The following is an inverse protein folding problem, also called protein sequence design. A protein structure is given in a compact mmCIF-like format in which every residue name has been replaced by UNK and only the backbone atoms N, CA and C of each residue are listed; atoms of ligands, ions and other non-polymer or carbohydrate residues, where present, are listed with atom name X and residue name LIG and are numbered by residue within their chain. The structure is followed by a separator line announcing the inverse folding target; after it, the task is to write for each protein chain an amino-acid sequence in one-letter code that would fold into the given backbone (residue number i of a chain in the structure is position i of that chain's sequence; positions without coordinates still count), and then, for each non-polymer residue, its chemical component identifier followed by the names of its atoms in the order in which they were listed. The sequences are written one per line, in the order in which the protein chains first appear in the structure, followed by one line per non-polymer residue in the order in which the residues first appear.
data_IF_668558946487
#
_entry.id   IF_668558946487
#
_cell.length_a   1.000
_cell.length_b   1.000
_cell.length_c   1.000
_cell.angle_alpha   90.00
_cell.angle_beta   90.00
_cell.angle_gamma   90.00
#
_symmetry.space_group_name_H-M   'P 1'
#
loop_
_entity.id
_entity.type
_entity.pdbx_description
1 polymer ?
#
# COMPACT_ATOMS: atom_id res chain seq x y z
N UNK A 1 -7.65 -12.34 14.64
CA UNK A 1 -8.49 -11.27 15.70
C UNK A 1 -9.64 -10.74 14.74
N UNK A 2 -10.42 -10.43 15.57
CA UNK A 2 -11.96 -9.61 14.76
C UNK A 2 -11.11 -7.82 14.86
N UNK A 3 -10.50 -7.37 15.80
CA UNK A 3 -10.37 -5.95 15.54
C UNK A 3 -9.57 -5.70 14.15
N UNK A 4 -8.64 -6.14 13.36
CA UNK A 4 -8.28 -5.93 12.36
C UNK A 4 -8.83 -6.38 10.68
N UNK A 5 -10.32 -7.41 11.36
CA UNK A 5 -11.07 -7.63 10.05
C UNK A 5 -12.28 -6.26 9.98
N UNK A 6 -12.18 -6.21 11.13
CA UNK A 6 -13.35 -4.74 11.40
C UNK A 6 -12.56 -3.24 11.05
N UNK A 7 -10.93 -3.67 11.59
CA UNK A 7 -10.52 -2.09 10.40
C UNK A 7 -10.48 -2.49 9.35
N UNK A 8 -10.18 -3.34 8.64
CA UNK A 8 -10.04 -3.24 7.38
C UNK A 8 -11.70 -2.92 6.53
N UNK A 9 -12.93 -3.61 7.09
CA UNK A 9 -14.12 -3.32 6.79
C UNK A 9 -14.07 -1.67 6.67
N UNK A 10 -13.93 -1.14 7.43
CA UNK A 10 -13.56 0.58 8.18
C UNK A 10 -13.48 0.87 6.87
N UNK A 11 -11.95 0.19 6.36
CA UNK A 11 -11.19 1.03 5.12
C UNK A 11 -11.65 0.74 4.19
N UNK A 12 -12.70 -0.24 3.44
CA UNK A 12 -13.03 -0.50 2.52
C UNK A 12 -14.34 0.46 2.28
N UNK A 13 -14.99 0.41 3.11
CA UNK A 13 -16.13 1.35 3.43
C UNK A 13 -15.87 2.69 3.52
N UNK A 14 -14.68 3.22 3.87
CA UNK A 14 -14.40 4.79 4.14
C UNK A 14 -15.02 4.90 5.35
N UNK A 15 -15.27 4.30 6.59
CA UNK A 15 -15.12 4.67 7.48
C UNK A 15 -14.45 5.12 8.51
N UNK A 16 -14.50 6.13 9.43
CA UNK A 16 -13.77 6.30 10.33
C UNK A 16 -13.25 5.33 11.04
N UNK A 17 -12.13 5.06 11.59
CA UNK A 17 -11.47 4.16 12.29
C UNK A 17 -12.46 3.49 13.89
N UNK A 18 -12.58 2.01 13.62
CA UNK A 18 -12.98 1.89 15.21
C UNK A 18 -12.75 2.29 16.39
N UNK A 19 -13.59 3.01 17.43
CA UNK A 19 -13.08 3.40 18.40
C UNK A 19 -13.67 2.44 19.56
N UNK A 20 -12.60 2.12 20.49
CA UNK A 20 -12.87 0.76 21.40
C UNK A 20 -13.08 1.91 22.85
N UNK A 21 -13.84 1.61 23.85
CA UNK A 21 -14.14 1.66 24.95
C UNK A 21 -14.42 0.68 26.26
N UNK A 22 -13.92 0.11 27.36
CA UNK A 22 -13.49 -0.74 27.76
C UNK A 22 -13.91 -0.63 29.36
N UNK A 23 -14.93 -0.99 29.86
CA UNK A 23 -15.40 -1.15 31.20
C UNK A 23 -14.91 -1.74 32.18
N UNK A 24 -14.52 -1.75 33.03
CA UNK A 24 -13.95 -2.99 33.92
C UNK A 24 -15.15 -2.64 35.50
N UNK A 25 -15.59 -4.14 35.77
CA UNK A 25 -16.38 -4.51 36.69
C UNK A 25 -16.07 -5.37 37.40
N UNK A 26 -16.77 -5.66 38.50
CA UNK A 26 -16.94 -6.82 39.52
C UNK A 26 -15.68 -6.70 40.47
N UNK A 27 -14.98 -7.44 41.15
CA UNK A 27 -14.06 -7.69 42.09
C UNK A 27 -12.64 -7.47 41.74
N UNK A 28 -11.82 -7.12 42.31
CA UNK A 28 -10.34 -6.75 42.14
C UNK A 28 -9.63 -7.91 41.82
N UNK A 29 -10.48 -9.24 42.22
CA UNK A 29 -10.01 -10.49 42.82
C UNK A 29 -10.58 -11.54 41.46
N UNK A 30 -11.33 -10.77 40.51
CA UNK A 30 -12.42 -11.66 39.37
C UNK A 30 -12.89 -10.50 38.85
N UNK A 31 -11.93 -10.01 37.85
CA UNK A 31 -12.69 -8.78 37.28
C UNK A 31 -13.02 -9.08 35.49
N UNK A 32 -14.60 -8.04 35.73
CA UNK A 32 -15.15 -8.67 34.42
C UNK A 32 -14.56 -8.01 32.93
N UNK A 33 -14.45 -7.29 31.85
CA UNK A 33 -14.09 -6.68 31.36
C UNK A 33 -15.29 -6.52 30.27
N UNK A 34 -15.83 -5.14 30.12
CA UNK A 34 -16.85 -5.25 28.41
C UNK A 34 -16.18 -4.37 27.93
N UNK A 35 -16.77 -4.26 26.66
CA UNK A 35 -16.04 -3.57 25.31
C UNK A 35 -17.10 -3.01 25.09
N UNK A 36 -17.06 -1.95 24.49
CA UNK A 36 -17.88 -1.54 23.21
C UNK A 36 -17.17 -0.67 21.91
N UNK A 37 -17.70 -0.95 20.96
CA UNK A 37 -17.19 -0.50 19.34
C UNK A 37 -18.03 0.72 19.13
N UNK A 38 -17.43 1.27 18.83
CA UNK A 38 -18.26 2.49 17.48
C UNK A 38 -18.11 2.49 16.18
N UNK A 39 -18.61 2.59 15.65
CA UNK A 39 -18.36 2.64 14.12
C UNK A 39 -19.15 3.31 13.10
N UNK A 40 -19.18 4.58 12.62
CA UNK A 40 -20.16 5.61 11.79
C UNK A 40 -21.54 5.44 11.92
N UNK A 41 -21.31 6.01 13.73
CA UNK A 41 -22.45 6.41 14.24
C UNK A 41 -23.39 4.97 14.82
N UNK A 42 -22.65 3.78 15.09
CA UNK A 42 -23.21 2.57 15.91
C UNK A 42 -22.45 2.26 16.39
N UNK A 43 -22.67 1.62 17.59
CA UNK A 43 -22.05 0.58 18.85
C UNK A 43 -22.44 -0.51 18.93
N UNK A 44 -21.47 -1.34 19.22
CA UNK A 44 -21.66 -2.95 19.56
C UNK A 44 -21.21 -2.77 20.66
N UNK A 45 -21.44 -3.90 21.23
CA UNK A 45 -21.54 -4.23 22.63
C UNK A 45 -20.49 -6.11 22.60
N UNK A 46 -19.74 -5.97 23.56
CA UNK A 46 -19.31 -7.66 23.89
C UNK A 46 -20.29 -8.58 24.50
N UNK A 47 -20.22 -9.68 24.58
CA UNK A 47 -21.22 -10.49 25.45
C UNK A 47 -21.55 -9.58 26.91
N UNK A 48 -22.55 -10.20 27.09
CA UNK A 48 -23.36 -9.50 28.87
C UNK A 48 -22.75 -10.61 29.52
N UNK A 49 -21.97 -11.92 29.60
CA UNK A 49 -21.62 -12.44 30.69
C UNK A 49 -19.94 -11.83 31.06
N UNK A 50 -19.24 -10.88 30.32
CA UNK A 50 -18.38 -10.32 30.33
C UNK A 50 -17.30 -10.86 30.23
N UNK A 51 -15.96 -10.34 29.46
CA UNK A 51 -14.93 -10.85 29.65
C UNK A 51 -13.64 -11.47 30.99
N UNK A 52 -12.88 -12.32 30.59
CA UNK A 52 -11.80 -12.20 31.33
C UNK A 52 -10.37 -11.53 31.45
N UNK A 53 -10.54 -10.79 30.17
CA UNK A 53 -9.57 -10.05 29.50
C UNK A 53 -10.25 -8.69 28.71
N UNK A 54 -9.49 -7.83 29.01
CA UNK A 54 -9.29 -6.47 27.98
C UNK A 54 -9.52 -7.00 26.35
N UNK A 55 -8.36 -7.55 26.37
CA UNK A 55 -7.83 -8.16 25.06
C UNK A 55 -9.06 -9.09 24.21
N UNK A 56 -9.91 -9.51 25.53
CA UNK A 56 -10.93 -10.86 24.91
C UNK A 56 -12.13 -10.08 24.65
N UNK A 57 -12.61 -9.02 25.84
CA UNK A 57 -13.79 -8.00 25.64
C UNK A 57 -13.95 -7.47 24.13
N UNK A 58 -12.67 -6.74 23.65
CA UNK A 58 -12.54 -5.66 22.27
C UNK A 58 -12.87 -6.88 21.10
N UNK A 59 -12.06 -7.86 21.21
CA UNK A 59 -12.26 -8.69 20.37
C UNK A 59 -13.71 -9.32 19.91
N UNK A 60 -14.46 -9.59 21.31
CA UNK A 60 -16.02 -9.77 21.20
C UNK A 60 -16.71 -8.96 20.49
N UNK A 61 -16.27 -7.78 21.32
CA UNK A 61 -17.19 -6.52 20.63
C UNK A 61 -16.97 -6.34 19.15
N UNK A 62 -15.79 -6.03 18.67
CA UNK A 62 -14.84 -6.33 17.47
C UNK A 62 -15.92 -7.48 16.20
N UNK A 63 -16.10 -8.65 17.28
CA UNK A 63 -16.86 -9.80 16.38
C UNK A 63 -17.90 -9.78 16.21
N UNK A 64 -19.01 -8.95 17.11
CA UNK A 64 -20.10 -8.47 16.90
C UNK A 64 -20.42 -6.81 16.29
N UNK A 65 -20.12 -6.58 15.82
CA UNK A 65 -19.53 -5.03 14.78
C UNK A 65 -19.67 -5.93 13.60
N UNK A 66 -18.55 -6.68 13.54
CA UNK A 66 -18.18 -7.31 12.28
C UNK A 66 -19.45 -8.07 11.55
N UNK A 67 -19.90 -8.81 12.29
CA UNK A 67 -21.03 -9.77 11.76
C UNK A 67 -22.17 -8.57 11.15
N UNK A 68 -22.25 -7.33 11.87
CA UNK A 68 -23.92 -6.94 11.57
C UNK A 68 -22.85 -6.18 10.56
N UNK A 69 -22.34 -5.60 10.32
CA UNK A 69 -21.45 -4.81 9.47
C UNK A 69 -21.40 -5.30 7.84
N UNK A 70 -20.90 -6.68 8.14
CA UNK A 70 -20.57 -7.77 7.16
C UNK A 70 -21.53 -7.77 6.49
N UNK A 71 -22.86 -8.57 6.81
CA UNK A 71 -24.25 -8.79 6.66
C UNK A 71 -24.86 -7.70 5.69
N UNK A 72 -24.36 -6.47 5.36
CA UNK A 72 -25.20 -5.01 4.63
C UNK A 72 -24.84 -5.01 3.48
N UNK A 73 -25.34 -5.35 2.34
CA UNK A 73 -24.62 -5.82 0.95
C UNK A 73 -24.21 -3.84 0.83
N UNK A 74 -22.96 -3.49 0.53
CA UNK A 74 -22.48 -1.72 0.63
C UNK A 74 -23.37 -1.65 -0.99
N UNK A 75 -24.32 -0.43 -0.03
CA UNK A 75 -24.90 0.37 -1.60
C UNK A 75 -24.43 0.42 -2.59
N UNK A 76 -24.84 -0.11 -3.94
CA UNK A 76 -24.19 -0.07 -5.15
C UNK A 76 -23.84 1.08 -5.35
N UNK A 77 -22.07 1.57 -5.84
CA UNK A 77 -21.72 3.05 -5.99
C UNK A 77 -22.58 3.38 -7.35
N UNK A 78 -23.14 4.43 -7.15
CA UNK A 78 -23.36 5.02 -8.49
C UNK A 78 -22.03 5.33 -9.69
N UNK A 79 -22.38 4.70 -11.02
CA UNK A 79 -21.22 4.93 -11.55
C UNK A 79 -20.11 6.07 -11.74
N UNK A 80 -18.85 5.95 -11.61
CA UNK A 80 -17.96 7.03 -12.37
C UNK A 80 -18.60 7.80 -13.23
N UNK A 81 -19.11 9.15 -12.77
CA UNK A 81 -20.04 9.80 -14.02
C UNK A 81 -20.40 10.97 -13.15
N UNK A 82 -18.85 11.72 -11.90
CA UNK A 82 -19.34 13.30 -11.80
C UNK A 82 -18.06 14.20 -12.18
N UNK A 83 -18.37 14.84 -12.67
CA UNK A 83 -16.79 15.48 -12.64
C UNK A 83 -16.71 16.67 -12.08
N UNK A 84 -15.17 16.47 -11.43
CA UNK A 84 -14.76 17.15 -10.96
C UNK A 84 -13.18 17.78 -11.70
N UNK A 85 -13.58 19.02 -12.15
CA UNK A 85 -13.04 19.95 -12.81
C UNK A 85 -11.54 20.44 -12.59
N UNK A 86 -10.47 20.50 -13.56
CA UNK A 86 -8.96 20.33 -12.77
C UNK A 86 -8.90 21.84 -12.01
N UNK A 87 -7.97 21.78 -10.83
CA UNK A 87 -6.74 22.73 -10.76
C UNK A 87 -5.26 22.30 -10.79
N UNK A 88 -4.56 22.94 -11.15
CA UNK A 88 -3.05 22.73 -11.78
C UNK A 88 -2.45 22.02 -9.91
N UNK A 89 -2.20 21.26 -9.78
CA UNK A 89 -1.08 20.49 -8.74
C UNK A 89 -0.98 19.79 -8.52
N UNK A 90 -0.57 18.30 -9.05
CA UNK A 90 -0.23 17.48 -8.84
C UNK A 90 0.53 17.77 -7.59
N UNK A 91 -0.20 17.30 -6.08
CA UNK A 91 0.04 17.52 -4.81
C UNK A 91 0.56 16.07 -5.21
N UNK A 92 1.80 15.13 -4.92
CA UNK A 92 1.68 13.92 -4.64
C UNK A 92 1.73 13.76 -3.20
N UNK A 93 0.15 13.42 -2.95
CA UNK A 93 -0.58 12.92 -1.43
C UNK A 93 0.22 11.14 -1.51
N UNK A 94 1.23 11.48 -0.56
CA UNK A 94 2.21 9.92 -0.05
C UNK A 94 2.75 9.56 0.41
N UNK A 95 3.42 8.81 1.26
CA UNK A 95 4.54 8.73 1.70
C UNK A 95 5.79 8.89 1.14
N UNK A 96 6.70 9.69 2.20
CA UNK A 96 7.99 10.72 1.77
C UNK A 96 8.98 10.02 0.53
N UNK A 97 8.84 8.77 1.08
CA UNK A 97 9.70 7.62 1.02
C UNK A 97 9.55 7.33 -0.56
N UNK A 98 8.09 7.30 -0.89
CA UNK A 98 7.74 6.74 -2.19
C UNK A 98 7.44 8.05 -3.34
N UNK A 99 7.51 9.43 -2.46
CA UNK A 99 7.64 10.23 -3.30
C UNK A 99 8.48 10.55 -4.02
N UNK A 100 9.98 10.82 -3.29
CA UNK A 100 11.51 10.68 -3.19
C UNK A 100 11.94 9.98 -4.52
N UNK A 101 11.24 8.79 -4.00
CA UNK A 101 11.14 7.10 -5.53
C UNK A 101 11.33 7.75 -6.59
N UNK A 102 9.88 8.48 -6.67
CA UNK A 102 9.31 8.28 -7.85
C UNK A 102 9.77 9.83 -8.59
N UNK A 103 10.16 10.87 -7.39
CA UNK A 103 11.04 12.31 -7.92
C UNK A 103 11.83 11.39 -8.52
N UNK A 104 12.97 10.26 -7.93
CA UNK A 104 14.77 9.89 -8.42
C UNK A 104 14.03 9.41 -9.93
N UNK A 105 13.24 8.41 -9.81
CA UNK A 105 12.84 7.78 -10.90
C UNK A 105 12.53 9.09 -12.40
N UNK A 106 11.67 9.53 -12.01
CA UNK A 106 11.52 10.11 -13.13
C UNK A 106 12.56 11.41 -13.68
N UNK A 107 13.02 11.63 -12.53
CA UNK A 107 14.33 12.37 -12.82
C UNK A 107 15.57 11.24 -13.74
N UNK A 108 15.17 10.39 -14.24
CA UNK A 108 16.67 9.09 -14.35
C UNK A 108 17.61 9.22 -13.49
N UNK A 109 17.56 9.58 -12.38
CA UNK A 109 18.33 9.63 -11.04
C UNK A 109 18.04 8.01 -10.17
N UNK A 110 19.67 7.70 -9.80
CA UNK A 110 19.78 6.60 -9.08
C UNK A 110 18.31 6.78 -7.97
N UNK A 111 18.07 5.27 -7.21
CA UNK A 111 17.13 5.12 -6.90
C UNK A 111 17.96 5.33 -5.52
N UNK A 112 17.11 6.01 -4.25
CA UNK A 112 17.38 6.77 -3.11
C UNK A 112 18.02 5.53 -2.02
N UNK A 113 19.59 5.52 -1.76
CA UNK A 113 19.78 4.95 -0.55
C UNK A 113 19.42 5.56 0.89
N UNK A 114 19.19 4.95 1.82
CA UNK A 114 19.05 5.23 2.99
C UNK A 114 19.85 4.30 3.99
N UNK A 115 20.72 5.53 4.83
CA UNK A 115 21.55 4.74 5.77
C UNK A 115 21.08 5.43 7.10
N UNK A 116 21.06 4.37 8.42
CA UNK A 116 20.63 4.98 9.67
C UNK A 116 21.59 5.14 10.47
N UNK A 117 21.55 5.95 11.33
CA UNK A 117 22.28 6.60 12.26
C UNK A 117 22.00 6.17 13.88
N UNK A 118 22.52 5.88 14.69
CA UNK A 118 21.75 5.31 16.01
C UNK A 118 22.72 6.35 16.79
N UNK A 119 21.82 6.65 18.18
CA UNK A 119 22.32 7.20 18.96
C UNK A 119 22.16 6.88 20.65
N UNK A 120 22.46 6.73 21.62
CA UNK A 120 22.13 5.99 23.09
C UNK A 120 22.55 4.78 23.24
N UNK A 121 22.07 4.30 24.32
CA UNK A 121 22.37 2.89 25.00
C UNK A 121 21.14 2.37 24.07
N UNK A 122 21.17 0.71 24.61
CA UNK A 122 20.42 -0.33 23.33
C UNK A 122 19.47 0.16 23.68
N UNK A 123 18.55 0.38 24.83
CA UNK A 123 17.17 0.59 25.56
C UNK A 123 16.56 2.08 25.41
N UNK A 124 17.43 2.73 25.42
CA UNK A 124 17.64 4.24 24.16
C UNK A 124 17.70 4.90 23.44
N UNK A 125 17.70 3.98 22.45
CA UNK A 125 18.10 4.24 20.68
C UNK A 125 17.49 5.52 20.09
N UNK A 126 18.01 5.78 19.88
CA UNK A 126 17.66 7.14 19.14
C UNK A 126 17.81 6.91 17.57
N UNK A 127 16.89 7.28 16.50
CA UNK A 127 17.54 7.32 15.33
C UNK A 127 17.42 8.34 14.58
N UNK A 128 18.48 8.41 13.42
CA UNK A 128 18.51 9.36 12.40
C UNK A 128 18.71 8.82 11.07
N UNK A 129 18.37 9.31 10.25
CA UNK A 129 18.89 8.87 8.31
C UNK A 129 19.61 9.70 7.83
N UNK A 130 20.67 9.02 6.87
CA UNK A 130 20.46 9.85 5.66
C UNK A 130 19.80 9.32 4.35
N UNK A 131 19.74 10.10 3.63
CA UNK A 131 19.10 9.30 2.66
C UNK A 131 20.29 10.44 1.29
N UNK A 132 20.47 9.57 0.67
CA UNK A 132 21.70 9.32 -0.53
C UNK A 132 21.12 9.92 -1.97
N UNK A 133 21.17 10.80 -2.24
CA UNK A 133 20.56 11.24 -3.64
C UNK A 133 21.35 11.73 -4.88
N UNK A 134 21.84 11.10 -5.83
CA UNK A 134 22.73 11.58 -6.90
C UNK A 134 23.64 11.98 -6.16
N UNK A 135 24.68 11.46 -5.35
CA UNK A 135 25.47 11.82 -4.40
C UNK A 135 25.63 13.10 -3.46
N UNK A 136 24.04 13.79 -2.88
CA UNK A 136 24.15 14.23 -2.58
C UNK A 136 23.21 13.70 -0.98
N UNK A 137 23.76 13.90 0.26
CA UNK A 137 23.23 13.29 1.37
C UNK A 137 22.45 14.52 2.02
N UNK A 138 21.24 13.89 2.53
CA UNK A 138 20.38 14.89 3.44
C UNK A 138 20.18 14.04 5.13
N UNK A 139 20.47 14.25 6.14
CA UNK A 139 19.76 14.09 6.78
C UNK A 139 18.32 14.49 7.60
N UNK A 140 18.07 13.25 8.60
CA UNK A 140 16.84 13.97 9.32
C UNK A 140 17.54 15.31 10.44
N UNK A 141 16.50 16.07 10.40
CA UNK A 141 16.97 17.28 11.01
C UNK A 141 17.19 16.42 12.71
N UNK A 142 15.95 16.17 13.72
CA UNK A 142 15.69 15.21 14.71
C UNK A 142 16.26 13.82 14.96
N UNK A 143 16.44 13.56 15.88
CA UNK A 143 16.16 12.06 16.05
C UNK A 143 15.04 11.55 16.07
N UNK A 144 14.27 10.41 16.34
CA UNK A 144 13.63 10.19 15.96
C UNK A 144 13.13 8.52 16.99
N UNK A 145 12.37 8.00 17.44
CA UNK A 145 12.58 6.93 18.48
C UNK A 145 11.92 5.83 17.28
N UNK A 146 11.64 5.83 16.07
CA UNK A 146 11.62 4.58 15.41
C UNK A 146 12.60 5.15 13.67
N UNK A 147 13.22 3.79 13.28
CA UNK A 147 13.98 4.63 12.18
C UNK A 147 12.88 5.34 11.08
N UNK A 148 11.83 3.60 10.73
CA UNK A 148 11.31 4.41 9.67
C UNK A 148 10.18 5.97 9.71
N UNK A 149 10.47 6.65 10.76
CA UNK A 149 9.87 8.27 10.88
C UNK A 149 11.58 8.74 10.31
N UNK A 150 12.70 8.30 11.15
CA UNK A 150 13.49 8.90 10.66
C UNK A 150 13.86 9.10 9.05
N UNK A 151 13.77 7.50 8.45
CA UNK A 151 13.92 7.85 7.38
C UNK A 151 12.84 8.35 6.26
N UNK A 152 11.89 8.51 6.92
CA UNK A 152 10.32 9.71 6.22
C UNK A 152 10.86 11.01 6.53
N UNK A 153 11.85 11.33 7.37
CA UNK A 153 12.06 12.72 8.14
C UNK A 153 13.30 13.24 7.24
N UNK A 154 14.14 12.24 6.74
CA UNK A 154 15.37 12.59 5.62
C UNK A 154 14.46 12.45 4.40
N UNK A 155 14.21 11.88 3.94
CA UNK A 155 12.99 11.73 2.77
C UNK A 155 12.14 13.05 2.10
N UNK A 156 11.64 14.11 3.20
CA UNK A 156 11.32 15.36 3.58
C UNK A 156 11.75 16.36 2.77
N UNK A 157 13.17 16.26 3.72
CA UNK A 157 14.02 17.12 3.96
C UNK A 157 14.85 16.83 2.08
N UNK A 158 15.24 15.83 1.80
CA UNK A 158 15.86 15.54 -0.03
C UNK A 158 14.91 16.47 -0.63
N UNK A 159 13.09 16.23 -0.80
CA UNK A 159 12.20 16.57 -1.39
C UNK A 159 12.08 18.04 -1.04
N UNK A 160 12.45 18.60 -0.48
CA UNK A 160 12.50 20.41 0.09
C UNK A 160 13.82 21.05 -0.69
N UNK A 161 15.03 20.44 -0.45
CA UNK A 161 15.89 20.53 -1.07
C UNK A 161 16.21 20.17 -2.67
N UNK A 162 15.53 19.66 -2.90
CA UNK A 162 15.27 18.89 -4.47
C UNK A 162 14.41 20.43 -5.48
N UNK A 163 14.90 20.47 -6.82
CA UNK A 163 14.13 21.66 -7.51
C UNK A 163 12.73 20.85 -7.77
N UNK A 164 11.75 21.91 -8.29
CA UNK A 164 9.96 21.21 -8.52
C UNK A 164 10.10 20.51 -9.58
N UNK A 165 9.55 19.44 -9.43
CA UNK A 165 8.95 18.17 -10.36
C UNK A 165 8.61 18.96 -11.87
N UNK A 166 8.58 20.32 -12.01
CA UNK A 166 7.74 21.03 -13.33
C UNK A 166 9.13 21.47 -14.35
N UNK A 167 10.52 21.61 -13.61
CA UNK A 167 11.82 21.99 -13.96
C UNK A 167 12.45 20.29 -14.91
N UNK A 168 12.04 19.38 -14.16
CA UNK A 168 12.50 18.28 -14.62
C UNK A 168 11.88 17.95 -16.10
N UNK A 169 12.93 17.83 -17.41
CA UNK A 169 12.80 16.90 -18.21
C UNK A 169 12.07 15.82 -18.20
N UNK A 170 10.46 15.77 -18.58
CA UNK A 170 9.63 14.77 -18.31
C UNK A 170 10.65 13.43 -19.29
N UNK A 171 11.62 12.84 -18.76
CA UNK A 171 12.21 11.41 -19.08
C UNK A 171 11.38 10.71 -18.62
N UNK A 172 10.33 9.82 -19.72
CA UNK A 172 9.08 9.27 -19.66
C UNK A 172 10.05 7.96 -18.95
N UNK A 173 10.42 7.80 -17.65
CA UNK A 173 10.90 6.87 -16.86
C UNK A 173 9.97 5.95 -16.56
N UNK A 174 9.73 5.07 -17.20
CA UNK A 174 8.88 3.91 -17.02
C UNK A 174 9.36 3.22 -15.75
N UNK A 175 8.58 3.81 -14.72
CA UNK A 175 8.42 2.95 -13.67
C UNK A 175 6.78 2.81 -13.60
N UNK A 176 5.78 2.86 -14.71
CA UNK A 176 4.64 1.96 -14.73
C UNK A 176 4.85 0.95 -15.27
N UNK A 177 4.65 0.12 -14.67
CA UNK A 177 4.39 -1.44 -14.52
C UNK A 177 3.80 -2.13 -15.70
N UNK A 178 4.74 -2.93 -16.66
CA UNK A 178 4.17 -3.11 -18.08
C UNK A 178 2.77 -3.55 -17.94
N UNK A 179 2.26 -4.02 -16.69
CA UNK A 179 0.95 -4.78 -16.60
C UNK A 179 0.00 -3.38 -16.38
N UNK A 180 0.19 -2.16 -16.36
CA UNK A 180 0.16 -0.90 -16.51
C UNK A 180 -0.13 -0.10 -17.55
N UNK A 181 1.09 -0.37 -18.42
CA UNK A 181 1.44 -0.09 -19.75
C UNK A 181 0.15 -0.76 -20.79
N UNK A 182 -0.06 -2.08 -20.18
CA UNK A 182 -0.72 -2.86 -21.23
C UNK A 182 -1.72 -2.52 -20.77
N UNK A 183 -2.42 -2.58 -20.01
CA UNK A 183 -4.05 -2.19 -19.58
C UNK A 183 -4.63 -0.78 -19.67
N UNK A 184 -3.95 0.34 -19.74
CA UNK A 184 -3.90 1.55 -20.38
C UNK A 184 -3.75 1.67 -22.38
N UNK A 185 -2.99 0.78 -22.85
CA UNK A 185 -2.95 0.10 -24.38
C UNK A 185 -4.43 -0.69 -24.28
N UNK A 186 -4.66 -1.92 -23.92
CA UNK A 186 -6.14 -2.38 -24.24
C UNK A 186 -7.09 -1.31 -23.82
N UNK A 187 -7.22 -0.69 -22.90
CA UNK A 187 -8.24 0.61 -22.87
C UNK A 187 -8.76 1.47 -24.20
N UNK A 188 -7.21 1.71 -24.21
CA UNK A 188 -7.21 2.60 -25.68
C UNK A 188 -7.46 2.21 -26.74
N UNK A 189 -7.12 1.24 -27.52
CA UNK A 189 -7.52 0.06 -28.36
C UNK A 189 -8.76 -0.52 -27.80
N UNK A 190 -9.70 -0.60 -27.43
CA UNK A 190 -11.26 -1.15 -26.81
C UNK A 190 -10.96 -2.41 -26.68
N UNK A 191 -9.82 -3.35 -26.25
CA UNK A 191 -9.41 -4.26 -26.26
C UNK A 191 -9.74 -5.40 -24.45
N UNK A 192 -10.27 -6.62 -24.60
CA UNK A 192 -10.84 -6.92 -23.76
C UNK A 192 -9.32 -6.57 -22.24
N UNK A 193 -9.56 -7.03 -21.26
CA UNK A 193 -8.11 -6.30 -20.00
C UNK A 193 -7.62 -8.13 -20.01
N UNK A 194 -6.64 -7.65 -20.17
CA UNK A 194 -5.28 -8.87 -19.82
C UNK A 194 -5.25 -9.76 -19.05
N UNK A 195 -5.46 -11.07 -19.99
CA UNK A 195 -5.70 -12.08 -19.01
C UNK A 195 -4.28 -12.76 -18.20
N UNK A 196 -3.73 -12.65 -17.00
CA UNK A 196 -2.80 -13.52 -16.55
C UNK A 196 -2.54 -14.87 -16.29
N UNK A 197 -1.95 -15.62 -16.79
CA UNK A 197 -1.57 -17.27 -15.63
C UNK A 197 -0.69 -17.18 -15.43
N UNK A 198 0.09 -17.46 -14.23
CA UNK A 198 1.32 -17.89 -13.86
C UNK A 198 1.17 -19.27 -13.16
N UNK A 199 2.40 -20.36 -13.77
CA UNK A 199 2.62 -21.49 -13.39
C UNK A 199 4.09 -21.35 -12.76
N UNK A 200 4.22 -22.11 -11.22
CA UNK A 200 5.10 -21.79 -10.38
C UNK A 200 5.99 -23.41 -10.33
N UNK A 201 5.65 -24.15 -11.27
CA UNK A 201 6.43 -25.48 -11.83
C UNK A 201 7.22 -25.55 -12.75
N UNK A 202 7.71 -24.73 -12.90
CA UNK A 202 8.64 -25.00 -14.84
C UNK A 202 9.31 -26.24 -14.43
N UNK A 203 9.80 -27.12 -15.17
CA UNK A 203 10.28 -28.93 -14.79
C UNK A 203 12.03 -28.67 -14.91
N UNK A 204 12.43 -27.86 -15.58
CA UNK A 204 13.97 -27.14 -15.66
C UNK A 204 14.41 -26.62 -14.59
N UNK A 205 13.48 -25.81 -13.74
CA UNK A 205 14.25 -24.89 -12.32
C UNK A 205 13.22 -24.64 -11.43
N UNK A 206 13.93 -25.36 -10.33
CA UNK A 206 13.10 -25.29 -9.08
C UNK A 206 13.31 -23.88 -8.64
N UNK A 207 12.03 -22.99 -8.20
CA UNK A 207 12.19 -21.35 -7.55
C UNK A 207 11.53 -20.66 -8.93
N UNK A 208 11.52 -21.22 -9.72
CA UNK A 208 11.13 -20.15 -11.00
C UNK A 208 9.52 -19.96 -11.38
N UNK A 209 9.22 -18.70 -11.56
CA UNK A 209 7.83 -18.70 -11.86
C UNK A 209 8.01 -18.16 -13.64
N UNK A 210 6.86 -18.68 -14.65
CA UNK A 210 6.33 -18.68 -15.74
C UNK A 210 5.30 -17.68 -15.66
N UNK A 211 4.94 -16.96 -16.64
CA UNK A 211 3.54 -16.25 -16.87
C UNK A 211 3.52 -15.94 -18.50
N UNK A 212 2.08 -16.45 -18.71
CA UNK A 212 1.83 -16.06 -19.75
C UNK A 212 0.55 -15.00 -19.77
N UNK A 213 0.17 -13.81 -20.74
CA UNK A 213 -0.70 -12.96 -20.29
C UNK A 213 -1.66 -12.87 -21.88
N UNK A 214 -2.98 -13.11 -21.89
CA UNK A 214 -3.78 -12.90 -23.29
C UNK A 214 -4.02 -11.63 -23.56
N UNK A 215 -3.94 -11.14 -24.66
CA UNK A 215 -4.56 -9.95 -25.32
C UNK A 215 -5.26 -10.42 -26.67
N UNK A 216 -5.99 -9.73 -27.10
CA UNK A 216 -6.99 -10.28 -27.87
C UNK A 216 -7.09 -11.29 -28.31
N UNK A 217 -7.18 -12.46 -27.62
CA UNK A 217 -6.98 -13.90 -27.67
C UNK A 217 -5.28 -14.22 -28.26
N UNK A 218 -4.71 -13.57 -28.38
CA UNK A 218 -2.64 -13.26 -28.75
C UNK A 218 -2.24 -13.88 -27.39
N UNK A 219 -1.82 -14.83 -26.85
CA UNK A 219 -1.13 -15.60 -25.90
C UNK A 219 0.77 -15.02 -26.01
N UNK A 220 0.72 -14.20 -25.00
CA UNK A 220 1.90 -13.94 -25.10
C UNK A 220 3.13 -14.67 -23.93
N UNK A 221 4.10 -15.15 -23.49
CA UNK A 221 4.74 -15.61 -22.72
C UNK A 221 6.00 -14.99 -22.16
N UNK A 222 5.81 -14.71 -20.90
CA UNK A 222 7.33 -13.81 -20.83
C UNK A 222 8.44 -14.79 -20.30
N UNK A 223 9.85 -14.46 -20.05
CA UNK A 223 10.70 -14.92 -19.80
C UNK A 223 10.70 -14.89 -18.01
N UNK A 224 11.14 -16.15 -17.59
CA UNK A 224 10.68 -16.89 -16.44
C UNK A 224 11.55 -15.71 -15.19
N UNK A 225 10.70 -15.66 -13.87
CA UNK A 225 11.18 -14.76 -13.09
C UNK A 225 11.28 -15.39 -11.46
N UNK A 226 12.18 -14.95 -11.13
CA UNK A 226 12.41 -15.11 -9.61
C UNK A 226 11.20 -15.19 -8.43
N UNK A 227 9.66 -14.49 -8.85
CA UNK A 227 8.91 -14.31 -8.27
C UNK A 227 7.56 -14.16 -9.49
N UNK A 228 6.33 -14.47 -8.86
CA UNK A 228 5.42 -14.53 -9.92
C UNK A 228 4.80 -12.70 -10.33
N UNK A 229 5.51 -11.79 -9.22
CA UNK A 229 5.68 -10.31 -10.06
C UNK A 229 5.93 -10.55 -10.97
N UNK A 230 7.24 -10.92 -10.82
CA UNK A 230 8.34 -10.83 -11.80
C UNK A 230 8.19 -11.31 -13.69
N UNK A 231 7.55 -12.35 -13.24
CA UNK A 231 7.10 -13.34 -14.40
C UNK A 231 5.53 -12.41 -15.05
N UNK A 232 5.07 -12.03 -14.33
CA UNK A 232 3.73 -11.32 -14.90
C UNK A 232 4.30 -10.34 -15.77
N UNK A 233 5.22 -9.22 -15.15
CA UNK A 233 6.20 -7.78 -15.48
C UNK A 233 6.66 -8.39 -16.92
N UNK A 234 7.20 -9.92 -17.35
CA UNK A 234 8.02 -9.79 -18.37
C UNK A 234 7.46 -10.42 -19.39
N UNK A 235 5.73 -11.43 -18.78
CA UNK A 235 4.27 -11.29 -19.66
C UNK A 235 4.09 -9.88 -20.45
N UNK A 236 3.81 -9.28 -19.53
CA UNK A 236 3.19 -8.25 -19.95
C UNK A 236 3.88 -7.05 -21.07
N UNK A 237 5.54 -7.13 -20.90
CA UNK A 237 6.68 -5.93 -21.46
C UNK A 237 6.37 -6.95 -23.13
N UNK A 238 6.44 -8.48 -23.10
CA UNK A 238 6.37 -8.80 -24.75
C UNK A 238 5.06 -8.71 -25.26
N UNK A 239 3.78 -9.21 -24.43
CA UNK A 239 2.95 -8.18 -25.17
C UNK A 239 2.71 -6.53 -25.45
N UNK A 240 2.93 -6.13 -24.92
CA UNK A 240 3.15 -4.15 -24.74
C UNK A 240 4.08 -4.02 -26.00
N UNK A 241 5.22 -4.78 -26.25
CA UNK A 241 5.81 -4.48 -27.11
C UNK A 241 5.44 -4.71 -28.71
N UNK A 242 4.71 -6.01 -28.52
CA UNK A 242 4.06 -6.28 -29.65
C UNK A 242 3.23 -5.83 -30.37
N UNK A 243 2.37 -4.99 -29.53
CA UNK A 243 0.97 -4.03 -29.90
C UNK A 243 1.74 -2.97 -30.20
N UNK A 244 3.00 -2.34 -29.75
CA UNK A 244 3.81 -0.88 -30.27
C UNK A 244 4.81 -1.11 -31.10
N UNK A 245 5.04 -2.31 -31.82
CA UNK A 245 5.59 -2.49 -32.88
C UNK A 245 4.70 -2.49 -33.87
N UNK A 246 3.80 -3.19 -33.93
CA UNK A 246 2.33 -3.19 -34.72
C UNK A 246 1.76 -2.40 -35.49
N UNK A 247 1.94 -0.69 -34.86
CA UNK A 247 1.82 0.13 -35.23
C UNK A 247 2.89 1.17 -36.07
#
# INVERSE_FOLDING_TARGET
MFKSRLNELCQQRRWAPPEYEVTREGADHMPLFRATVAINGKEFRSAEDGAWSVREAENLAAMAAFERLSAVPAPLRPAPGELISPPASIHLEGPPKMRLQIYCQKAGKQLPSYRPIYEGSPHLRKFKSVVTVDGQEFESPEFCYKLKEAEAAAAKVALASLPPQASLPVLKVSSLSYKNLLQELAQKERFPFPLYNTTSDVPDYPGTYKSTVEVQSVIFQGDPGNSKKQAEMNAAKVAFQHFKNSK
#
